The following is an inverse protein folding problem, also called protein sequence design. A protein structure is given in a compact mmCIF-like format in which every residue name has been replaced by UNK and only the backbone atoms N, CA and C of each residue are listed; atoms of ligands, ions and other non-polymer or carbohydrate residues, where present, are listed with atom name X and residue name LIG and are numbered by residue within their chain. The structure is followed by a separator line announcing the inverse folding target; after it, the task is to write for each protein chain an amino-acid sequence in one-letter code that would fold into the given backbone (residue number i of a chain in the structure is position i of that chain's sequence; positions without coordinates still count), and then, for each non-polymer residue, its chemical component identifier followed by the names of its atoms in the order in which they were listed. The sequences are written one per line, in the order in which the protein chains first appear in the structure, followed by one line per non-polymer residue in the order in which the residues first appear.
data_IF_766426076137
#
_entry.id   IF_766426076137
#
_cell.length_a   1.000
_cell.length_b   1.000
_cell.length_c   1.000
_cell.angle_alpha   90.00
_cell.angle_beta   90.00
_cell.angle_gamma   90.00
#
_symmetry.space_group_name_H-M   'P 1'
#
loop_
_entity.id
_entity.type
_entity.pdbx_description
1 polymer ?
#
# COMPACT_ATOMS: atom_id res chain seq x y z
N UNK A 1 46.91 -11.67 -4.09
CA UNK A 1 45.64 -11.03 -4.22
C UNK A 1 45.91 -9.82 -4.71
N UNK A 2 44.93 -9.73 -5.91
CA UNK A 2 45.55 -8.33 -6.91
C UNK A 2 43.96 -7.65 -6.37
N UNK A 3 44.29 -6.52 -5.68
CA UNK A 3 43.05 -5.25 -5.39
C UNK A 3 43.21 -5.08 -6.93
N UNK A 4 41.42 -4.89 -7.85
CA UNK A 4 40.67 -4.24 -8.49
C UNK A 4 40.25 -3.70 -8.53
N UNK A 5 40.36 -2.49 -7.75
CA UNK A 5 39.26 -1.22 -7.77
C UNK A 5 40.19 -0.06 -9.27
N UNK A 6 39.40 -0.13 -9.93
CA UNK A 6 39.73 0.70 -10.85
C UNK A 6 39.38 2.34 -10.61
N UNK A 7 40.14 2.86 -11.11
CA UNK A 7 40.18 4.79 -11.05
C UNK A 7 39.35 5.65 -11.55
N UNK A 8 38.40 4.97 -12.89
CA UNK A 8 37.37 5.72 -13.40
C UNK A 8 36.40 5.28 -13.74
N UNK A 9 36.09 4.16 -12.77
CA UNK A 9 34.46 3.36 -13.08
C UNK A 9 33.33 4.35 -12.15
N UNK A 10 32.43 4.05 -12.97
CA UNK A 10 30.84 4.03 -12.14
C UNK A 10 31.28 3.25 -10.84
N UNK A 11 31.38 3.42 -9.78
CA UNK A 11 31.16 1.89 -8.33
C UNK A 11 29.57 1.78 -8.63
N UNK A 12 29.33 1.02 -8.54
CA UNK A 12 27.57 0.55 -8.61
C UNK A 12 27.51 -0.90 -9.40
N UNK A 13 27.40 -1.63 -8.82
CA UNK A 13 25.95 -2.32 -8.53
C UNK A 13 26.55 -4.01 -9.31
N UNK A 14 28.29 -4.33 -9.74
CA UNK A 14 29.10 -5.94 -10.05
C UNK A 14 28.22 -6.95 -8.44
N UNK A 15 28.23 -8.09 -8.74
CA UNK A 15 27.32 -8.93 -7.88
C UNK A 15 28.01 -8.79 -6.40
N UNK A 16 29.75 -8.73 -7.02
CA UNK A 16 30.86 -8.55 -5.76
C UNK A 16 30.89 -7.24 -5.29
N UNK A 17 30.38 -6.16 -5.33
CA UNK A 17 29.85 -4.72 -4.81
C UNK A 17 29.55 -4.92 -3.18
N UNK A 18 30.55 -5.30 -1.93
CA UNK A 18 29.81 -4.87 -0.96
C UNK A 18 28.78 -3.88 -0.29
N UNK A 19 27.69 -4.56 -0.24
CA UNK A 19 26.77 -3.71 -0.04
C UNK A 19 26.70 -2.67 1.19
N UNK A 20 26.67 -1.26 0.95
CA UNK A 20 27.04 -0.32 2.39
C UNK A 20 26.22 -0.47 3.55
N UNK A 21 26.79 -1.21 4.02
CA UNK A 21 25.95 -1.17 5.48
C UNK A 21 26.26 0.02 6.49
N UNK A 22 27.08 0.44 6.09
CA UNK A 22 28.32 1.45 7.43
C UNK A 22 26.80 2.45 8.17
N UNK A 23 25.89 2.70 7.47
CA UNK A 23 25.20 3.97 8.16
C UNK A 23 24.55 2.72 9.73
N UNK A 24 24.46 1.80 9.23
CA UNK A 24 23.77 0.39 9.99
C UNK A 24 24.23 0.20 11.08
N UNK A 25 23.16 0.26 12.47
CA UNK A 25 24.49 -0.45 13.57
C UNK A 25 24.53 -2.03 13.59
N UNK A 26 25.00 -2.38 14.30
CA UNK A 26 26.00 -3.71 14.01
C UNK A 26 24.19 -5.34 14.27
N UNK A 27 23.80 -4.41 14.92
CA UNK A 27 22.33 -5.00 14.89
C UNK A 27 21.57 -5.17 13.78
N UNK A 28 20.96 -4.28 13.07
CA UNK A 28 20.60 -3.85 12.25
C UNK A 28 21.19 -4.46 11.11
N UNK A 29 22.51 -4.64 10.90
CA UNK A 29 23.41 -5.72 10.01
C UNK A 29 23.45 -6.54 10.38
N UNK A 30 23.71 -7.32 11.31
CA UNK A 30 22.84 -8.81 11.65
C UNK A 30 21.71 -8.99 10.88
N UNK A 31 20.73 -8.45 11.40
CA UNK A 31 19.44 -8.50 11.22
C UNK A 31 18.90 -8.90 9.45
N UNK A 32 19.85 -8.30 8.41
CA UNK A 32 19.80 -8.32 7.13
C UNK A 32 20.43 -10.22 7.15
N UNK A 33 21.46 -9.94 7.33
CA UNK A 33 22.37 -11.43 7.43
C UNK A 33 21.29 -12.22 7.24
N UNK A 34 20.62 -12.35 8.44
CA UNK A 34 20.16 -13.58 9.32
C UNK A 34 19.00 -13.89 8.45
N UNK A 35 18.00 -13.00 7.47
CA UNK A 35 17.23 -12.81 6.58
C UNK A 35 17.64 -13.03 5.50
N UNK A 36 18.98 -12.87 5.25
CA UNK A 36 19.39 -13.37 3.69
C UNK A 36 19.89 -14.59 3.58
N UNK A 37 20.28 -15.12 4.91
CA UNK A 37 20.52 -16.49 5.21
C UNK A 37 19.79 -17.25 5.35
N UNK A 38 18.58 -17.13 6.32
CA UNK A 38 17.52 -17.62 6.85
C UNK A 38 16.31 -17.74 5.85
N UNK A 39 16.38 -17.15 4.76
CA UNK A 39 15.36 -17.19 3.50
C UNK A 39 14.34 -16.40 4.07
N UNK A 40 14.02 -15.48 5.04
CA UNK A 40 13.16 -14.58 5.01
C UNK A 40 12.70 -13.35 4.64
N UNK A 41 14.26 -13.35 3.69
CA UNK A 41 13.98 -11.72 3.12
C UNK A 41 13.10 -11.47 1.78
N UNK A 42 12.77 -12.59 1.02
CA UNK A 42 11.28 -12.17 0.00
C UNK A 42 10.28 -11.70 0.61
N UNK A 43 10.01 -12.61 2.00
CA UNK A 43 8.80 -12.24 2.98
C UNK A 43 8.99 -10.77 3.54
N UNK A 44 10.12 -10.51 3.93
CA UNK A 44 10.06 -9.32 4.78
C UNK A 44 10.01 -7.91 3.78
N UNK A 45 10.53 -8.25 2.22
CA UNK A 45 10.98 -7.49 1.30
C UNK A 45 9.37 -7.05 0.56
N UNK A 46 8.25 -8.26 0.38
CA UNK A 46 7.27 -8.18 0.66
C UNK A 46 6.42 -7.16 1.20
N UNK A 47 6.76 -7.48 2.46
CA UNK A 47 5.92 -7.13 4.11
C UNK A 47 6.29 -5.10 3.92
N UNK A 48 7.54 -5.22 2.82
CA UNK A 48 8.15 -3.73 3.70
C UNK A 48 7.17 -3.27 1.79
N UNK A 49 7.44 -3.69 0.42
CA UNK A 49 6.48 -3.47 -0.20
C UNK A 49 5.48 -2.83 -0.45
N UNK A 50 4.38 -4.08 0.77
CA UNK A 50 3.03 -3.83 0.80
C UNK A 50 2.86 -2.37 1.55
N UNK A 51 3.59 -2.13 2.46
CA UNK A 51 3.69 -0.64 3.09
C UNK A 51 4.19 0.60 2.78
N UNK A 52 4.91 0.30 1.74
CA UNK A 52 5.49 1.65 0.43
C UNK A 52 6.86 1.88 1.34
N UNK A 53 6.97 1.12 2.03
CA UNK A 53 8.68 1.57 2.92
C UNK A 53 8.49 2.43 3.19
N UNK A 54 7.49 2.13 4.46
CA UNK A 54 7.41 2.99 5.13
C UNK A 54 8.47 2.59 6.39
N UNK A 55 9.00 3.76 7.07
CA UNK A 55 10.45 3.45 8.11
C UNK A 55 9.58 3.17 9.68
N UNK A 56 8.50 3.88 9.49
CA UNK A 56 7.83 3.45 11.10
C UNK A 56 6.46 2.63 10.99
N UNK A 57 6.33 1.22 10.45
CA UNK A 57 5.41 0.98 10.20
C UNK A 57 4.88 0.47 11.48
N UNK A 58 3.24 0.49 11.63
CA UNK A 58 2.55 0.11 13.16
C UNK A 58 2.38 -1.41 12.94
N UNK A 59 2.41 -2.45 13.56
CA UNK A 59 2.02 -3.97 13.87
C UNK A 59 0.86 -3.65 14.38
N UNK A 60 -0.17 -4.77 14.00
CA UNK A 60 -0.79 -5.14 14.43
C UNK A 60 -1.60 -6.73 14.41
N UNK A 61 -2.26 -6.88 15.47
CA UNK A 61 -2.95 -8.32 15.50
C UNK A 61 -3.65 -8.36 15.71
N UNK A 62 -4.67 -9.06 14.90
CA UNK A 62 -6.05 -9.15 15.10
C UNK A 62 -6.79 -10.07 13.55
N UNK A 63 -7.87 -10.22 13.59
CA UNK A 63 -8.42 -10.54 12.45
C UNK A 63 -10.26 -9.90 11.78
N UNK A 64 -10.35 -10.05 11.07
CA UNK A 64 -11.73 -9.77 10.73
C UNK A 64 -12.44 -10.47 10.09
N UNK A 65 -13.26 -10.20 9.77
CA UNK A 65 -14.58 -10.88 8.81
C UNK A 65 -15.48 -9.73 8.06
N UNK A 66 -15.64 -9.81 6.95
CA UNK A 66 -16.78 -8.96 6.08
C UNK A 66 -18.05 -9.62 6.16
N UNK A 67 -18.61 -9.13 6.32
CA UNK A 67 -20.45 -10.01 6.49
C UNK A 67 -21.58 -8.87 5.27
N UNK A 68 -22.28 -9.56 4.71
CA UNK A 68 -23.07 -9.12 3.80
C UNK A 68 -24.26 -8.95 4.93
N UNK A 69 -24.78 -7.77 5.04
CA UNK A 69 -25.98 -6.96 6.05
C UNK A 69 -27.10 -7.41 5.59
N UNK A 70 -27.42 -7.62 4.26
CA UNK A 70 -28.91 -7.98 3.65
C UNK A 70 -29.23 -9.87 4.01
N UNK A 71 -28.09 -10.38 3.95
CA UNK A 71 -28.06 -12.05 3.74
C UNK A 71 -27.24 -12.65 5.23
N UNK A 72 -26.55 -12.27 5.59
CA UNK A 72 -26.01 -12.46 7.08
C UNK A 72 -24.60 -13.50 6.16
N UNK A 73 -24.31 -13.59 5.37
CA UNK A 73 -22.98 -14.43 4.69
C UNK A 73 -21.68 -13.53 4.96
N UNK A 74 -21.11 -14.42 5.40
CA UNK A 74 -19.57 -14.38 5.36
C UNK A 74 -18.90 -13.87 3.58
N UNK A 75 -18.65 -12.72 3.92
CA UNK A 75 -17.95 -12.15 2.01
C UNK A 75 -16.65 -12.83 2.27
N UNK A 76 -15.88 -12.14 3.29
CA UNK A 76 -14.41 -12.36 3.59
C UNK A 76 -14.08 -12.43 5.11
N UNK A 77 -12.89 -13.01 5.12
CA UNK A 77 -12.45 -13.06 6.41
C UNK A 77 -10.96 -13.22 6.24
N UNK A 78 -10.24 -12.36 7.21
CA UNK A 78 -8.72 -12.02 7.40
C UNK A 78 -8.74 -11.85 9.02
N UNK A 79 -6.60 -12.46 8.11
CA UNK A 79 -6.04 -12.91 10.09
C UNK A 79 -4.54 -12.56 9.72
N UNK A 80 -4.25 -11.95 10.66
CA UNK A 80 -2.83 -11.42 10.72
C UNK A 80 -2.17 -12.85 11.13
N UNK A 81 -2.67 -13.45 11.97
CA UNK A 81 -1.91 -14.99 11.93
C UNK A 81 -1.49 -15.64 10.02
N UNK A 82 -1.89 -15.32 9.18
CA UNK A 82 -1.76 -16.25 8.31
C UNK A 82 -0.50 -14.88 7.56
N UNK A 83 -0.13 -13.86 8.75
CA UNK A 83 0.94 -12.76 7.47
C UNK A 83 2.20 -13.94 7.42
N UNK A 84 3.28 -13.85 7.37
CA UNK A 84 4.81 -14.31 7.15
C UNK A 84 5.52 -13.71 8.40
N UNK A 85 4.86 -12.82 9.16
CA UNK A 85 5.63 -12.68 10.45
C UNK A 85 4.21 -12.62 11.84
N UNK A 86 3.09 -13.40 11.14
CA UNK A 86 2.34 -13.38 12.24
C UNK A 86 1.23 -11.78 12.76
N UNK A 87 1.98 -10.96 11.85
CA UNK A 87 1.54 -9.43 12.13
C UNK A 87 0.78 -9.10 10.61
N UNK A 88 0.27 -8.02 10.91
CA UNK A 88 -0.27 -7.19 10.08
C UNK A 88 0.30 -5.76 9.66
N UNK A 89 1.08 -5.49 8.37
CA UNK A 89 2.10 -3.92 8.67
C UNK A 89 1.01 -3.06 8.12
N UNK A 90 0.87 -1.96 8.69
CA UNK A 90 0.38 -0.60 8.33
C UNK A 90 1.60 0.34 8.51
N UNK A 91 1.19 1.22 6.89
CA UNK A 91 1.82 2.32 6.81
C UNK A 91 1.57 3.59 8.71
N UNK A 92 2.67 4.26 8.74
CA UNK A 92 2.31 5.43 9.83
C UNK A 92 1.20 6.43 9.86
N UNK A 93 1.46 7.04 7.90
CA UNK A 93 0.83 7.74 7.99
C UNK A 93 1.59 9.16 8.12
N UNK A 94 2.51 9.59 8.98
CA UNK A 94 3.24 10.67 9.50
C UNK A 94 3.35 11.39 8.24
N UNK A 95 3.25 12.62 7.88
CA UNK A 95 3.32 13.75 6.99
C UNK A 95 4.54 14.34 6.63
N UNK A 96 5.45 14.31 8.00
CA UNK A 96 6.42 15.22 8.29
C UNK A 96 7.83 14.22 7.60
N UNK A 97 8.13 14.79 6.63
CA UNK A 97 9.62 13.77 5.73
C UNK A 97 10.87 13.64 6.54
N UNK A 98 10.51 14.55 7.51
CA UNK A 98 11.69 14.34 8.82
C UNK A 98 11.37 12.92 9.69
N UNK A 99 10.08 12.70 10.26
CA UNK A 99 9.59 11.27 10.44
C UNK A 99 9.67 10.62 9.77
N UNK A 100 9.37 10.36 8.10
CA UNK A 100 9.01 9.60 7.32
C UNK A 100 8.69 9.61 5.79
N UNK A 101 10.17 9.53 5.40
CA UNK A 101 10.06 9.93 4.26
C UNK A 101 9.36 9.94 3.25
N UNK A 102 8.77 7.92 3.21
CA UNK A 102 7.78 7.51 2.17
C UNK A 102 6.49 7.66 2.67
N UNK A 103 5.66 7.81 3.34
CA UNK A 103 4.44 8.48 3.88
C UNK A 103 4.16 10.08 3.52
N UNK A 104 5.35 10.60 3.62
CA UNK A 104 5.18 12.18 3.25
C UNK A 104 5.09 12.28 1.82
N UNK A 105 5.91 11.52 1.14
CA UNK A 105 5.93 11.66 -0.57
C UNK A 105 4.36 10.89 -0.61
N UNK A 106 3.84 10.21 -0.39
CA UNK A 106 2.37 9.88 -0.75
C UNK A 106 1.77 10.49 -0.36
N UNK A 107 1.89 11.33 1.04
CA UNK A 107 0.71 12.57 1.11
C UNK A 107 0.84 13.75 -0.05
N UNK A 108 2.55 14.27 -0.12
CA UNK A 108 2.67 14.89 -0.81
C UNK A 108 1.72 14.34 -2.48
N UNK A 109 1.68 13.45 -2.72
CA UNK A 109 0.98 13.02 -3.94
C UNK A 109 -0.35 13.19 -4.08
N UNK A 110 -0.98 12.74 -2.83
CA UNK A 110 -2.06 12.44 -2.80
C UNK A 110 -2.72 13.87 -2.70
N UNK A 111 -1.89 14.52 -2.00
CA UNK A 111 -2.80 16.02 -1.98
C UNK A 111 -2.32 16.94 -3.11
N UNK A 112 -1.80 16.94 -4.36
CA UNK A 112 -1.59 17.23 -5.49
C UNK A 112 -2.17 17.02 -6.32
N UNK A 113 -2.36 15.65 -6.43
CA UNK A 113 -3.54 15.01 -7.09
C UNK A 113 -5.13 15.50 -6.80
N UNK A 114 -5.58 16.16 -5.32
CA UNK A 114 -6.57 16.56 -4.83
C UNK A 114 -6.71 18.12 -5.27
N UNK A 115 -5.50 18.55 -5.28
CA UNK A 115 -5.59 20.29 -5.75
C UNK A 115 -5.84 19.89 -6.92
N UNK A 116 -5.04 19.35 -7.67
CA UNK A 116 -5.07 19.16 -9.43
C UNK A 116 -6.66 19.03 -9.68
N UNK A 117 -7.01 18.28 -9.49
CA UNK A 117 -8.71 17.50 -9.72
C UNK A 117 -9.41 18.99 -9.03
N UNK A 118 -9.19 19.62 -8.02
CA UNK A 118 -10.07 20.56 -8.02
C UNK A 118 -9.80 21.88 -8.99
N UNK A 119 -8.57 22.35 -9.36
CA UNK A 119 -8.30 23.16 -10.44
C UNK A 119 -8.58 22.95 -11.58
N UNK A 120 -8.63 21.53 -12.22
CA UNK A 120 -9.10 21.03 -13.47
C UNK A 120 -10.47 21.09 -13.61
N UNK A 121 -11.43 20.62 -12.33
CA UNK A 121 -12.53 20.63 -12.14
C UNK A 121 -13.17 21.54 -11.85
N UNK A 122 -12.52 22.43 -11.76
CA UNK A 122 -12.97 24.19 -11.62
C UNK A 122 -13.34 25.16 -12.59
N UNK A 123 -13.01 24.72 -13.89
CA UNK A 123 -12.64 24.85 -15.12
C UNK A 123 -13.93 24.70 -15.88
N UNK A 124 -14.61 23.22 -15.54
CA UNK A 124 -15.50 22.53 -15.97
C UNK A 124 -16.93 22.86 -15.81
N UNK A 125 -16.95 24.53 -14.34
CA UNK A 125 -18.45 24.58 -14.01
C UNK A 125 -18.49 25.59 -14.62
N UNK A 126 -18.36 26.40 -15.95
CA UNK A 126 -19.00 26.82 -16.46
C UNK A 126 -20.47 26.38 -16.90
N UNK A 127 -21.08 24.98 -16.99
CA UNK A 127 -22.06 24.36 -17.31
C UNK A 127 -22.43 23.39 -16.58
N UNK A 128 -23.52 23.14 -15.76
CA UNK A 128 -24.39 21.87 -15.31
C UNK A 128 -23.72 20.74 -14.64
N UNK A 129 -23.90 20.63 -13.30
CA UNK A 129 -23.77 19.67 -12.36
C UNK A 129 -23.62 17.81 -13.18
N UNK A 130 -23.03 17.46 -11.78
CA UNK A 130 -23.46 15.80 -11.21
C UNK A 130 -22.75 15.78 -10.45
N UNK A 131 -23.23 15.31 -9.01
CA UNK A 131 -22.63 14.55 -8.23
C UNK A 131 -22.41 13.44 -8.13
N UNK A 132 -21.49 13.05 -8.53
CA UNK A 132 -20.80 11.54 -8.46
C UNK A 132 -20.37 10.71 -6.97
N UNK A 133 -20.92 10.20 -6.01
CA UNK A 133 -20.64 9.39 -5.07
C UNK A 133 -19.50 8.51 -5.16
N UNK A 134 -18.16 8.98 -5.40
CA UNK A 134 -17.33 7.80 -5.87
C UNK A 134 -17.03 7.53 -4.21
N UNK A 135 -17.74 5.82 -4.42
CA UNK A 135 -17.37 4.78 -2.84
C UNK A 135 -16.10 4.89 -2.94
N UNK A 136 -15.52 5.00 -2.24
CA UNK A 136 -13.66 4.38 -1.54
C UNK A 136 -13.56 3.36 -1.96
N UNK A 137 -12.18 2.99 -2.25
CA UNK A 137 -12.10 1.54 -3.16
C UNK A 137 -11.90 1.00 -2.11
N UNK A 138 -12.02 -0.43 -2.26
CA UNK A 138 -11.69 -1.57 -1.42
C UNK A 138 -10.55 -1.93 -1.62
N UNK A 139 -9.76 -2.91 -1.27
CA UNK A 139 -8.33 -2.65 -0.53
C UNK A 139 -7.68 -3.83 -1.64
N UNK A 140 -8.55 -4.65 -2.24
CA UNK A 140 -8.72 -5.51 -3.06
C UNK A 140 -8.75 -5.43 -4.61
N UNK A 141 -8.54 -3.95 -4.96
CA UNK A 141 -8.27 -3.03 -6.78
C UNK A 141 -9.22 -3.88 -7.32
N UNK A 142 -10.32 -4.69 -6.61
CA UNK A 142 -11.33 -5.36 -8.15
C UNK A 142 -12.87 -3.78 -8.01
N UNK A 143 -12.91 -3.12 -9.25
CA UNK A 143 -13.71 -2.06 -9.55
C UNK A 143 -14.99 -3.10 -10.04
N UNK A 144 -15.99 -3.17 -9.18
CA UNK A 144 -17.81 -3.72 -9.23
C UNK A 144 -18.05 -2.54 -10.02
N UNK A 145 -18.08 -2.69 -11.06
CA UNK A 145 -19.27 -2.08 -11.68
C UNK A 145 -20.55 -2.12 -11.63
N UNK A 146 -21.21 -1.50 -11.32
CA UNK A 146 -22.65 -1.32 -11.10
C UNK A 146 -23.41 -1.32 -12.50
N UNK A 147 -23.82 -2.44 -12.72
CA UNK A 147 -24.74 -2.37 -14.03
C UNK A 147 -26.30 -2.07 -12.95
N UNK A 148 -26.48 -0.93 -14.24
CA UNK A 148 -28.19 -0.28 -14.40
C UNK A 148 -28.80 -1.68 -14.56
N UNK A 149 -29.18 -2.22 -13.36
CA UNK A 149 -30.91 -2.88 -13.93
C UNK A 149 -32.04 -1.94 -14.01
N UNK A 150 -32.65 -1.66 -15.41
CA UNK A 150 -33.59 -0.91 -14.77
C UNK A 150 -35.12 -1.66 -14.31
N UNK A 151 -35.69 -0.52 -14.09
CA UNK A 151 -37.01 -0.53 -13.00
C UNK A 151 -37.82 -1.41 -13.92
N UNK A 152 -37.99 -2.44 -14.09
CA UNK A 152 -39.23 -3.12 -14.50
C UNK A 152 -40.87 -2.90 -13.60
N UNK A 153 -41.54 -2.51 -13.68
CA UNK A 153 -42.52 -1.89 -12.98
C UNK A 153 -44.01 -3.59 -13.00
N UNK A 154 -43.88 -3.94 -11.84
CA UNK A 154 -44.63 -5.29 -11.80
C UNK A 154 -45.74 -4.63 -10.81
N UNK A 155 -47.06 -5.28 -11.34
CA UNK A 155 -48.50 -4.53 -10.89
C UNK A 155 -48.64 -5.68 -9.97
N UNK A 156 -49.30 -5.12 -9.01
CA UNK A 156 -50.04 -5.66 -7.44
C UNK A 156 -51.36 -6.34 -8.07
N UNK A 157 -51.81 -7.97 -8.25
CA UNK A 157 -52.97 -8.23 -8.71
C UNK A 157 -54.07 -7.87 -7.19
N UNK A 158 -55.15 -7.11 -7.10
CA UNK A 158 -56.13 -7.04 -5.60
C UNK A 158 -56.97 -8.46 -6.07
N UNK A 159 -57.25 -9.50 -4.93
CA UNK A 159 -58.40 -9.51 -4.46
C UNK A 159 -57.81 -10.45 -2.95
#
# INVERSE_FOLDING_TARGET
MVDRSAPFGFPGYSDDAPLDLGSLGAAARQSVVDRLVGGTFDAWADAAARVGHCAHPIRLVGSSRRVDRATGEVLSSYSSAHEPFGVTYVRCGNRRASVCPACSRTYARDTFEMIRAGVVGGQERAGGGQRQSAGLPDVDGSVLRSGARGEGRAAVPSS
#
